data_IF_318936711309
#
_entry.id   IF_318936711309
#
_cell.length_a   1.000
_cell.length_b   1.000
_cell.length_c   1.000
_cell.angle_alpha   90.00
_cell.angle_beta   90.00
_cell.angle_gamma   90.00
#
_symmetry.space_group_name_H-M   'P 1'
#
loop_
_entity.id
_entity.type
_entity.pdbx_description
1 polymer ?
#
# COMPACT_ATOMS: atom_id res chain seq x y z
N UNK A 1 -70.81 24.70 -43.38
CA UNK A 1 -69.31 24.65 -44.70
C UNK A 1 -68.76 25.87 -44.57
N UNK A 2 -67.81 26.15 -43.29
CA UNK A 2 -66.82 27.11 -42.68
C UNK A 2 -65.55 27.23 -44.06
N UNK A 3 -65.01 27.80 -44.63
CA UNK A 3 -63.93 27.88 -45.20
C UNK A 3 -62.71 27.97 -44.31
N UNK A 4 -61.61 26.68 -43.97
CA UNK A 4 -60.94 26.61 -43.21
C UNK A 4 -60.06 27.53 -42.87
N UNK A 5 -59.86 28.41 -41.73
CA UNK A 5 -58.48 29.05 -41.69
C UNK A 5 -57.54 28.86 -41.64
N UNK A 6 -57.25 27.18 -42.47
CA UNK A 6 -55.92 27.31 -43.11
C UNK A 6 -55.56 27.71 -44.54
N UNK A 7 -56.53 28.28 -45.11
CA UNK A 7 -56.15 28.35 -46.75
C UNK A 7 -56.08 30.04 -46.93
N UNK A 8 -56.11 30.77 -46.00
CA UNK A 8 -55.93 32.10 -45.42
C UNK A 8 -54.52 31.83 -45.30
N UNK A 9 -53.60 31.14 -44.47
CA UNK A 9 -52.48 31.48 -44.07
C UNK A 9 -51.40 30.96 -45.25
N UNK A 10 -52.25 30.51 -46.56
CA UNK A 10 -51.30 29.71 -47.34
C UNK A 10 -51.00 31.22 -48.76
N UNK A 11 -51.31 32.29 -48.44
CA UNK A 11 -51.69 33.76 -49.55
C UNK A 11 -50.35 34.25 -48.77
N UNK A 12 -50.19 34.21 -47.42
CA UNK A 12 -49.40 35.20 -46.61
C UNK A 12 -47.72 34.69 -47.36
N UNK A 13 -47.88 35.70 -48.11
CA UNK A 13 -45.67 35.25 -48.70
C UNK A 13 -45.26 36.29 -47.18
N UNK A 14 -44.94 35.28 -46.30
CA UNK A 14 -43.79 35.73 -45.62
C UNK A 14 -42.32 35.86 -45.40
N UNK A 15 -42.02 37.12 -45.86
CA UNK A 15 -40.84 37.42 -45.91
C UNK A 15 -39.53 36.73 -44.62
N UNK A 16 -39.00 36.81 -45.38
CA UNK A 16 -37.55 36.32 -44.60
C UNK A 16 -37.57 36.69 -43.44
N UNK A 17 -37.50 38.15 -43.51
CA UNK A 17 -37.78 39.41 -42.30
C UNK A 17 -38.86 39.45 -41.14
N UNK A 18 -39.89 38.45 -41.94
CA UNK A 18 -41.24 38.70 -40.84
C UNK A 18 -40.65 37.15 -39.94
N UNK A 19 -40.16 36.46 -40.56
CA UNK A 19 -39.45 35.28 -40.00
C UNK A 19 -38.24 35.26 -38.88
N UNK A 20 -37.53 35.96 -38.83
CA UNK A 20 -36.73 36.36 -37.90
C UNK A 20 -37.16 37.64 -36.88
N UNK A 21 -38.20 38.45 -37.29
CA UNK A 21 -38.52 39.09 -36.63
C UNK A 21 -39.15 38.05 -35.26
N UNK A 22 -40.46 37.31 -35.96
CA UNK A 22 -41.71 36.40 -34.78
C UNK A 22 -40.04 35.42 -34.03
N UNK A 23 -38.97 35.13 -34.90
CA UNK A 23 -37.85 34.41 -33.98
C UNK A 23 -37.39 35.47 -33.13
N UNK A 24 -37.14 36.57 -33.23
CA UNK A 24 -36.63 37.11 -31.79
C UNK A 24 -37.91 37.67 -30.52
N UNK A 25 -39.14 37.56 -31.39
CA UNK A 25 -40.27 37.88 -30.67
C UNK A 25 -40.33 36.38 -29.39
N UNK A 26 -40.30 35.43 -29.92
CA UNK A 26 -40.10 34.31 -29.58
C UNK A 26 -39.02 34.14 -28.73
N UNK A 27 -37.77 34.64 -28.49
CA UNK A 27 -36.54 34.37 -28.11
C UNK A 27 -37.10 35.07 -26.87
N UNK A 28 -37.16 36.60 -26.98
CA UNK A 28 -37.48 37.26 -26.29
C UNK A 28 -38.42 37.11 -25.20
N UNK A 29 -39.33 36.14 -25.20
CA UNK A 29 -40.59 35.91 -24.31
C UNK A 29 -40.46 34.71 -23.50
N UNK A 30 -39.53 33.80 -24.20
CA UNK A 30 -38.62 32.66 -23.58
C UNK A 30 -37.37 32.51 -22.44
N UNK A 31 -37.28 34.33 -22.86
CA UNK A 31 -35.77 34.40 -22.00
C UNK A 31 -35.98 34.45 -20.52
N UNK A 32 -37.01 34.92 -20.25
CA UNK A 32 -36.97 35.25 -18.74
C UNK A 32 -37.14 33.99 -17.91
N UNK A 33 -37.79 32.54 -18.54
CA UNK A 33 -38.23 31.04 -18.18
C UNK A 33 -36.86 30.46 -18.70
N UNK A 34 -36.05 30.82 -19.18
CA UNK A 34 -34.35 30.16 -20.04
C UNK A 34 -33.68 30.60 -18.65
N UNK A 35 -33.70 31.95 -17.80
CA UNK A 35 -32.97 31.91 -16.93
C UNK A 35 -33.58 31.44 -15.54
N UNK A 36 -34.97 31.24 -15.49
CA UNK A 36 -34.99 30.64 -14.09
C UNK A 36 -34.55 28.96 -14.34
N UNK A 37 -35.07 28.70 -15.73
CA UNK A 37 -34.97 27.22 -15.82
C UNK A 37 -33.25 27.15 -15.71
N UNK A 38 -32.21 27.82 -16.09
CA UNK A 38 -30.75 27.72 -15.82
C UNK A 38 -30.41 28.09 -14.23
N UNK A 39 -31.13 29.09 -13.41
CA UNK A 39 -30.97 28.41 -11.97
C UNK A 39 -31.09 27.10 -11.30
N UNK A 40 -32.63 27.15 -11.88
CA UNK A 40 -33.20 25.82 -11.31
C UNK A 40 -32.13 24.76 -11.52
N UNK A 41 -31.47 24.71 -13.15
CA UNK A 41 -29.99 23.50 -13.58
C UNK A 41 -29.21 23.51 -12.81
N UNK A 42 -28.80 24.82 -11.97
CA UNK A 42 -27.63 25.39 -11.38
C UNK A 42 -27.94 24.86 -10.09
N UNK A 43 -28.64 24.62 -9.35
CA UNK A 43 -29.01 23.75 -8.42
C UNK A 43 -29.28 22.10 -8.44
N UNK A 44 -29.64 21.61 -9.38
CA UNK A 44 -29.63 20.08 -9.65
C UNK A 44 -28.58 19.62 -9.64
N UNK A 45 -28.04 18.58 -9.21
CA UNK A 45 -26.69 17.93 -9.58
C UNK A 45 -26.31 18.05 -10.80
N UNK A 46 -25.33 18.55 -10.78
CA UNK A 46 -24.25 18.77 -11.87
C UNK A 46 -24.20 17.76 -12.84
N UNK A 47 -24.41 16.13 -12.55
CA UNK A 47 -24.71 15.17 -12.90
C UNK A 47 -25.86 15.03 -14.38
N UNK A 48 -26.51 15.80 -13.47
CA UNK A 48 -27.89 16.06 -14.98
C UNK A 48 -28.15 16.47 -15.73
N UNK A 49 -27.38 17.82 -15.63
CA UNK A 49 -26.56 18.55 -16.68
C UNK A 49 -26.14 17.77 -18.13
N UNK A 50 -24.61 17.04 -17.56
CA UNK A 50 -23.99 16.31 -18.32
C UNK A 50 -24.25 15.42 -19.25
N UNK A 51 -25.36 14.89 -18.87
CA UNK A 51 -26.74 13.52 -19.42
C UNK A 51 -27.62 14.40 -20.02
N UNK A 52 -27.97 15.93 -19.75
CA UNK A 52 -28.82 15.96 -20.78
C UNK A 52 -28.21 16.96 -21.97
N UNK A 53 -27.08 17.34 -21.44
CA UNK A 53 -26.41 17.42 -22.76
C UNK A 53 -26.10 16.34 -23.52
N UNK A 54 -25.12 15.48 -23.28
CA UNK A 54 -25.41 14.11 -23.95
C UNK A 54 -26.43 13.52 -24.90
N UNK A 55 -27.61 13.87 -23.58
CA UNK A 55 -28.50 13.40 -24.90
C UNK A 55 -29.21 14.20 -25.98
N UNK A 56 -28.96 15.83 -25.49
CA UNK A 56 -29.36 16.90 -26.82
C UNK A 56 -28.30 16.62 -27.88
N UNK A 57 -27.05 15.78 -27.71
CA UNK A 57 -26.40 16.19 -28.84
C UNK A 57 -26.72 14.58 -29.81
N UNK A 58 -27.51 13.47 -28.55
CA UNK A 58 -27.09 12.09 -29.42
C UNK A 58 -28.55 12.82 -30.23
N UNK A 59 -29.64 13.79 -29.72
CA UNK A 59 -30.86 14.39 -30.54
C UNK A 59 -30.51 14.62 -31.88
N UNK A 60 -30.07 15.51 -31.62
CA UNK A 60 -29.37 16.90 -32.54
C UNK A 60 -28.81 15.66 -33.73
N UNK A 61 -28.10 14.85 -33.45
CA UNK A 61 -27.66 13.50 -34.14
C UNK A 61 -28.22 13.10 -35.11
N UNK A 62 -29.91 12.71 -34.44
CA UNK A 62 -30.93 12.11 -35.56
C UNK A 62 -31.52 13.06 -35.92
N UNK A 63 -31.64 14.42 -35.72
CA UNK A 63 -32.38 15.74 -37.06
C UNK A 63 -31.34 15.81 -38.05
N UNK A 64 -29.97 15.64 -37.35
CA UNK A 64 -29.02 16.07 -38.71
C UNK A 64 -28.14 15.19 -39.42
N UNK A 65 -28.25 14.39 -39.53
CA UNK A 65 -27.67 13.05 -40.25
C UNK A 65 -26.92 13.61 -41.32
N UNK A 66 -26.49 14.27 -42.12
CA UNK A 66 -25.62 14.29 -42.94
C UNK A 66 -24.37 15.17 -42.43
N UNK A 67 -24.32 15.32 -41.07
CA UNK A 67 -22.71 15.99 -40.48
C UNK A 67 -21.87 14.86 -40.58
N UNK A 68 -21.00 15.05 -40.97
CA UNK A 68 -20.01 14.29 -40.97
C UNK A 68 -18.78 14.02 -39.54
N UNK A 69 -19.03 12.91 -38.60
CA UNK A 69 -18.59 13.38 -37.38
C UNK A 69 -17.25 12.86 -37.58
N UNK A 70 -16.55 14.29 -36.77
CA UNK A 70 -15.10 13.80 -36.61
C UNK A 70 -14.65 13.45 -35.43
N UNK A 71 -13.53 12.92 -35.13
CA UNK A 71 -12.66 11.51 -34.44
C UNK A 71 -13.28 12.38 -33.27
N UNK A 72 -12.71 13.80 -33.14
CA UNK A 72 -13.08 14.80 -31.79
C UNK A 72 -14.21 14.01 -30.99
N UNK A 73 -15.22 14.23 -31.90
CA UNK A 73 -16.94 14.37 -31.56
C UNK A 73 -17.25 12.49 -30.56
N UNK A 74 -15.98 11.95 -31.09
CA UNK A 74 -17.03 10.50 -30.62
C UNK A 74 -15.93 10.60 -29.27
N UNK A 75 -14.49 10.93 -28.91
CA UNK A 75 -13.62 11.22 -28.26
C UNK A 75 -13.91 11.88 -26.84
N UNK A 76 -15.15 13.33 -27.26
CA UNK A 76 -15.72 13.98 -26.27
C UNK A 76 -17.01 13.42 -25.73
N UNK A 77 -17.64 12.24 -26.58
CA UNK A 77 -18.43 11.33 -25.71
C UNK A 77 -17.92 10.18 -24.75
N UNK A 78 -17.24 9.74 -25.49
CA UNK A 78 -16.34 8.82 -24.65
C UNK A 78 -15.45 9.45 -23.67
N UNK A 79 -15.15 10.44 -23.03
CA UNK A 79 -14.65 11.53 -21.86
C UNK A 79 -16.21 11.47 -21.25
N UNK A 80 -17.24 12.63 -21.67
CA UNK A 80 -18.35 12.40 -20.71
C UNK A 80 -18.96 11.36 -20.54
N UNK A 81 -18.52 10.01 -21.12
CA UNK A 81 -19.32 8.70 -20.35
C UNK A 81 -17.84 8.10 -19.59
N UNK A 82 -17.02 8.45 -19.54
CA UNK A 82 -15.87 7.75 -18.69
C UNK A 82 -15.96 8.62 -17.27
N UNK A 83 -16.61 10.09 -16.78
CA UNK A 83 -16.59 11.45 -17.09
C UNK A 83 -17.45 10.54 -15.89
N UNK A 84 -18.97 10.59 -16.26
CA UNK A 84 -19.86 10.01 -15.88
C UNK A 84 -19.88 8.63 -14.78
N UNK A 85 -18.84 7.42 -14.91
CA UNK A 85 -19.24 6.49 -14.52
C UNK A 85 -17.95 6.56 -12.96
N UNK A 86 -16.51 7.63 -13.07
CA UNK A 86 -15.82 7.84 -12.54
C UNK A 86 -16.46 7.96 -10.79
N UNK A 87 -17.47 8.92 -11.15
CA UNK A 87 -18.13 9.20 -9.41
C UNK A 87 -18.65 8.34 -8.64
N UNK A 88 -19.37 7.07 -9.60
CA UNK A 88 -19.64 5.77 -9.21
C UNK A 88 -18.37 4.61 -8.86
N UNK A 89 -17.44 5.27 -9.54
CA UNK A 89 -15.98 4.38 -9.05
C UNK A 89 -15.68 4.76 -7.79
N UNK A 90 -15.75 5.96 -7.33
CA UNK A 90 -15.64 5.74 -5.65
C UNK A 90 -16.29 5.02 -4.76
N UNK A 91 -17.78 4.63 -4.95
CA UNK A 91 -18.07 3.46 -4.33
C UNK A 91 -17.50 2.30 -4.53
N UNK A 92 -16.76 2.08 -5.21
CA UNK A 92 -16.16 0.44 -6.22
C UNK A 92 -14.66 0.51 -5.84
N UNK A 93 -14.36 1.69 -5.04
CA UNK A 93 -13.13 1.91 -4.96
C UNK A 93 -12.53 1.08 -3.67
N UNK A 94 -13.41 1.20 -2.75
CA UNK A 94 -12.93 -0.13 -1.26
C UNK A 94 -12.81 -1.50 -1.81
N UNK A 95 -13.96 -1.60 -3.20
CA UNK A 95 -13.41 -3.08 -3.23
C UNK A 95 -12.07 -3.27 -4.21
N UNK A 96 -12.27 -2.79 -4.94
CA UNK A 96 -10.37 -2.66 -5.86
C UNK A 96 -9.29 -2.69 -5.10
N UNK A 97 -9.61 -2.00 -3.68
CA UNK A 97 -8.71 -1.95 -2.45
C UNK A 97 -8.63 -2.91 -2.08
N UNK A 98 -9.64 -4.12 -2.16
CA UNK A 98 -9.66 -5.22 -1.25
C UNK A 98 -9.00 -6.47 -2.35
N UNK A 99 -8.95 -6.54 -3.42
CA UNK A 99 -8.36 -7.04 -4.60
C UNK A 99 -6.68 -6.68 -4.40
N UNK A 100 -6.26 -5.86 -3.81
CA UNK A 100 -4.60 -5.94 -3.86
C UNK A 100 -4.44 -6.12 -2.66
N UNK A 101 -5.06 -6.56 -1.40
CA UNK A 101 -4.92 -6.85 -0.30
C UNK A 101 -4.68 -8.25 -0.10
N UNK A 102 -5.54 -8.91 -1.13
CA UNK A 102 -5.15 -10.28 -1.33
C UNK A 102 -4.07 -11.13 -2.16
N UNK A 103 -3.27 -10.00 -2.60
CA UNK A 103 -2.04 -10.41 -3.46
C UNK A 103 -0.85 -9.92 -2.22
N UNK A 104 -1.35 -9.01 -1.79
CA UNK A 104 0.13 -8.71 -0.69
C UNK A 104 -0.37 -9.63 0.92
N UNK A 105 -1.13 -10.46 1.01
CA UNK A 105 -1.40 -11.38 2.01
C UNK A 105 -0.66 -12.93 1.67
N UNK A 106 -0.38 -13.13 0.08
CA UNK A 106 -0.26 -13.89 -0.73
C UNK A 106 1.40 -13.90 0.01
N UNK A 107 1.70 -12.67 -1.27
CA UNK A 107 3.38 -12.61 -0.79
C UNK A 107 4.12 -12.36 0.51
N UNK A 108 2.71 -11.99 1.90
CA UNK A 108 3.33 -11.90 2.82
C UNK A 108 3.47 -13.50 3.56
N UNK A 109 2.50 -14.21 3.44
CA UNK A 109 2.35 -15.91 3.49
C UNK A 109 3.78 -16.88 3.16
N UNK A 110 4.20 -16.52 2.18
CA UNK A 110 4.96 -16.78 1.06
C UNK A 110 6.49 -16.64 1.82
N UNK A 111 6.46 -14.89 2.50
CA UNK A 111 7.87 -14.87 2.75
C UNK A 111 7.99 -15.23 4.38
N UNK A 112 6.86 -15.13 5.18
CA UNK A 112 6.81 -16.12 6.71
C UNK A 112 7.20 -17.56 6.71
N UNK A 113 6.96 -18.48 5.40
CA UNK A 113 7.18 -19.50 5.38
C UNK A 113 8.87 -19.81 4.44
N UNK A 114 9.09 -19.08 3.96
CA UNK A 114 10.80 -18.79 3.05
C UNK A 114 11.44 -18.59 4.60
N UNK A 115 11.36 -17.31 5.60
CA UNK A 115 11.80 -16.99 7.21
C UNK A 115 11.43 -17.90 8.01
N UNK A 116 10.83 -19.03 8.09
CA UNK A 116 10.95 -20.15 8.58
C UNK A 116 11.83 -21.12 8.54
N UNK A 117 12.36 -21.36 6.88
CA UNK A 117 13.27 -22.11 6.09
C UNK A 117 14.59 -22.06 6.45
N UNK A 118 14.89 -20.47 6.28
CA UNK A 118 15.41 -19.60 6.60
C UNK A 118 16.17 -20.01 8.18
N UNK A 119 15.63 -19.25 9.18
CA UNK A 119 16.01 -19.49 10.52
C UNK A 119 15.83 -20.73 10.86
N UNK A 120 15.44 -21.91 10.48
CA UNK A 120 15.94 -23.32 10.42
C UNK A 120 16.97 -23.93 10.11
N UNK A 121 17.42 -22.96 9.06
CA UNK A 121 19.01 -23.35 8.48
C UNK A 121 20.08 -22.63 9.29
N UNK A 122 19.57 -21.53 9.96
CA UNK A 122 20.19 -20.43 10.38
C UNK A 122 20.49 -21.23 12.20
N UNK A 123 19.39 -21.87 12.70
CA UNK A 123 19.27 -22.39 14.16
C UNK A 123 20.27 -24.10 13.56
N UNK A 124 20.16 -24.62 12.77
CA UNK A 124 21.02 -25.93 12.42
C UNK A 124 22.58 -25.15 12.32
N UNK A 125 22.57 -24.46 11.77
CA UNK A 125 24.52 -24.31 11.81
C UNK A 125 24.70 -23.43 13.13
N UNK A 126 23.96 -23.04 14.11
CA UNK A 126 24.28 -22.53 15.08
C UNK A 126 24.45 -23.79 15.86
N UNK A 127 23.54 -25.12 15.99
CA UNK A 127 23.86 -25.89 17.14
C UNK A 127 25.05 -26.63 16.39
N UNK A 128 25.41 -26.76 15.73
CA UNK A 128 26.78 -27.87 15.26
C UNK A 128 27.97 -26.58 15.80
N UNK A 129 28.12 -25.24 16.60
CA UNK A 129 28.74 -25.29 17.35
C UNK A 129 28.76 -24.56 18.75
N UNK A 130 28.28 -26.30 19.22
CA UNK A 130 27.69 -25.87 20.90
C UNK A 130 27.64 -24.78 21.33
N UNK A 131 27.21 -24.24 21.10
CA UNK A 131 26.90 -22.47 21.92
C UNK A 131 26.09 -22.93 22.85
N UNK A 132 26.25 -22.52 23.49
CA UNK A 132 25.24 -22.04 25.46
C UNK A 132 24.54 -20.93 25.08
N UNK A 133 23.21 -20.89 25.43
CA UNK A 133 22.46 -19.79 25.00
C UNK A 133 22.41 -19.29 26.75
N UNK A 134 22.53 -17.88 26.88
CA UNK A 134 22.50 -17.15 28.31
C UNK A 134 21.48 -16.91 28.54
N UNK A 135 21.09 -17.25 29.97
CA UNK A 135 19.81 -17.14 30.82
C UNK A 135 19.40 -15.48 30.97
N UNK A 136 19.91 -15.29 30.41
CA UNK A 136 18.91 -13.56 30.26
C UNK A 136 18.17 -13.53 29.29
N UNK A 137 18.21 -14.47 28.56
CA UNK A 137 17.63 -14.05 27.26
C UNK A 137 16.23 -14.93 27.38
N UNK A 138 15.91 -15.75 27.99
CA UNK A 138 14.68 -16.41 28.71
C UNK A 138 13.92 -15.66 28.91
N UNK A 139 14.23 -14.60 30.30
CA UNK A 139 13.39 -13.78 30.76
C UNK A 139 12.87 -12.48 29.74
N UNK A 140 13.86 -12.01 28.42
CA UNK A 140 13.63 -11.05 27.40
C UNK A 140 12.61 -11.59 26.34
N UNK A 141 12.69 -13.01 26.18
CA UNK A 141 11.67 -13.84 25.59
C UNK A 141 10.26 -13.85 26.52
N UNK A 142 10.35 -14.10 27.67
CA UNK A 142 9.30 -14.50 28.53
C UNK A 142 8.58 -13.45 28.04
N UNK A 143 9.39 -11.86 28.72
CA UNK A 143 8.35 -10.66 27.96
C UNK A 143 7.81 -10.34 27.21
N UNK A 144 8.46 -10.83 26.08
CA UNK A 144 7.71 -10.61 24.62
C UNK A 144 6.85 -11.03 24.39
N UNK A 145 6.73 -12.69 25.13
CA UNK A 145 5.65 -13.55 25.29
C UNK A 145 4.41 -12.83 26.03
N UNK A 146 4.51 -12.38 27.34
CA UNK A 146 3.70 -11.49 27.73
C UNK A 146 2.54 -10.59 27.08
N UNK A 147 3.49 -9.86 26.64
CA UNK A 147 3.04 -8.77 25.53
C UNK A 147 2.72 -9.02 24.34
N UNK A 148 2.39 -10.11 23.47
CA UNK A 148 2.06 -11.04 22.94
C UNK A 148 0.82 -11.34 22.62
N UNK A 149 0.39 -11.52 23.90
CA UNK A 149 -0.94 -11.81 24.12
C UNK A 149 -1.43 -10.93 24.63
N UNK A 150 -1.32 -9.63 24.61
CA UNK A 150 -1.75 -8.16 24.40
C UNK A 150 -2.18 -7.60 23.38
N UNK A 151 -0.71 -7.13 22.51
CA UNK A 151 -1.12 -6.52 21.40
C UNK A 151 0.29 -7.69 20.55
N UNK A 152 0.05 -7.93 19.64
CA UNK A 152 0.94 -8.78 18.70
C UNK A 152 1.92 -7.97 17.79
N UNK A 153 1.62 -7.02 17.80
CA UNK A 153 2.15 -6.13 16.59
C UNK A 153 3.35 -4.93 17.94
N UNK A 154 2.88 -4.69 19.15
CA UNK A 154 3.17 -4.32 19.89
C UNK A 154 4.58 -4.93 20.40
N UNK A 155 4.66 -6.32 20.60
CA UNK A 155 5.41 -7.72 20.99
C UNK A 155 6.59 -7.62 19.55
N UNK A 156 5.68 -7.31 18.59
CA UNK A 156 7.06 -7.42 17.33
C UNK A 156 7.72 -6.63 17.39
N UNK A 157 7.51 -5.29 17.42
CA UNK A 157 8.17 -3.95 17.86
C UNK A 157 9.30 -3.87 18.73
N UNK A 158 8.82 -4.66 20.25
CA UNK A 158 9.11 -5.09 21.19
C UNK A 158 10.55 -5.76 20.97
N UNK A 159 10.14 -6.92 20.11
CA UNK A 159 11.32 -8.16 20.05
C UNK A 159 12.51 -7.38 18.97
N UNK A 160 12.22 -6.51 18.02
CA UNK A 160 12.95 -6.20 16.79
C UNK A 160 14.01 -5.33 17.87
N UNK A 161 13.55 -4.32 18.82
CA UNK A 161 14.77 -4.04 19.25
C UNK A 161 15.12 -4.28 20.25
N UNK A 162 14.52 -5.35 20.91
CA UNK A 162 15.64 -6.17 21.35
C UNK A 162 16.61 -7.13 20.91
N UNK A 163 16.31 -7.84 19.62
CA UNK A 163 17.17 -8.04 18.49
C UNK A 163 18.34 -7.35 18.15
N UNK A 164 17.73 -6.14 18.05
CA UNK A 164 18.92 -4.55 17.62
C UNK A 164 19.66 -4.69 18.51
N UNK A 165 19.35 -4.69 19.94
CA UNK A 165 19.98 -4.20 21.14
C UNK A 165 21.27 -5.30 21.09
N UNK A 166 20.45 -6.47 21.16
CA UNK A 166 21.39 -7.95 21.35
C UNK A 166 23.09 -7.70 20.15
N UNK A 167 22.15 -7.43 18.99
CA UNK A 167 23.16 -7.52 18.31
C UNK A 167 24.63 -6.72 18.32
N UNK A 168 24.13 -5.29 18.59
CA UNK A 168 24.81 -4.72 18.84
C UNK A 168 25.87 -4.46 20.18
N UNK A 169 25.56 -5.33 21.49
CA UNK A 169 26.06 -5.85 22.34
C UNK A 169 27.20 -7.48 22.26
N UNK A 170 26.65 -7.60 21.33
CA UNK A 170 27.26 -8.92 20.94
C UNK A 170 28.62 -8.71 19.67
N UNK A 171 28.83 -7.78 19.23
CA UNK A 171 29.68 -6.71 18.12
C UNK A 171 30.91 -5.78 19.11
N UNK A 172 30.01 -5.66 20.23
CA UNK A 172 31.10 -4.46 21.12
C UNK A 172 31.55 -5.74 22.00
N UNK A 173 31.16 -6.72 22.59
CA UNK A 173 31.60 -8.09 23.19
C UNK A 173 32.96 -8.54 22.52
N UNK A 174 32.41 -8.78 21.29
CA UNK A 174 33.44 -8.87 20.41
C UNK A 174 34.74 -7.78 19.93
N UNK A 175 35.10 -6.47 20.42
CA UNK A 175 35.85 -5.59 20.20
C UNK A 175 35.41 -4.70 19.44
N UNK A 176 34.54 -4.72 18.71
CA UNK A 176 34.26 -4.02 17.38
C UNK A 176 33.37 -3.09 18.03
N UNK A 177 33.80 -1.87 17.85
CA UNK A 177 33.14 0.04 18.01
C UNK A 177 32.29 -0.20 17.30
N UNK A 178 31.15 0.32 18.24
CA UNK A 178 29.59 0.51 17.95
C UNK A 178 29.48 1.78 18.15
N UNK A 179 30.26 2.63 18.46
CA UNK A 179 30.39 4.49 18.46
C UNK A 179 29.18 4.80 17.67
N UNK A 180 29.27 4.48 16.37
CA UNK A 180 28.25 4.93 15.28
C UNK A 180 26.92 4.34 15.24
N UNK A 181 25.96 4.92 14.89
CA UNK A 181 24.68 4.22 15.25
C UNK A 181 24.45 3.49 13.26
N UNK A 182 24.50 2.60 13.40
CA UNK A 182 24.17 1.46 12.52
C UNK A 182 23.05 1.14 12.16
N UNK A 183 22.43 1.13 10.47
CA UNK A 183 21.23 0.24 10.49
C UNK A 183 21.17 -1.53 10.90
N UNK A 184 20.12 -1.71 11.87
CA UNK A 184 20.20 -3.20 12.39
C UNK A 184 21.09 -4.21 10.95
N UNK A 185 20.31 -4.31 9.64
CA UNK A 185 21.17 -4.83 8.84
C UNK A 185 22.60 -5.07 8.32
N UNK A 186 23.56 -3.94 8.78
CA UNK A 186 24.50 -3.75 9.03
C UNK A 186 25.02 -3.91 10.13
N UNK A 187 24.52 -4.27 11.26
CA UNK A 187 24.96 -5.05 12.58
C UNK A 187 25.38 -6.58 12.21
N UNK A 188 24.12 -6.68 11.50
CA UNK A 188 23.94 -8.41 11.77
C UNK A 188 25.01 -8.49 9.94
N UNK A 189 25.21 -7.70 8.97
CA UNK A 189 25.89 -7.65 7.68
C UNK A 189 27.71 -8.18 8.33
N UNK A 190 27.85 -6.87 9.41
CA UNK A 190 29.70 -7.07 10.13
C UNK A 190 29.45 -8.13 11.08
N UNK A 191 28.42 -8.73 11.86
CA UNK A 191 28.84 -10.05 12.63
C UNK A 191 29.26 -11.37 11.63
N UNK A 192 28.79 -11.18 10.73
CA UNK A 192 28.52 -12.39 9.67
C UNK A 192 29.63 -12.37 9.23
N UNK A 193 30.48 -11.28 8.69
CA UNK A 193 31.44 -10.87 8.23
C UNK A 193 33.18 -11.41 9.23
N UNK A 194 32.63 -11.11 10.45
CA UNK A 194 33.48 -11.22 11.43
C UNK A 194 33.77 -12.42 12.47
N UNK A 195 32.37 -13.33 11.16
CA UNK A 195 32.07 -15.09 12.12
C UNK A 195 31.68 -14.82 13.22
N UNK A 196 31.37 -13.82 14.20
CA UNK A 196 30.59 -13.76 14.89
C UNK A 196 28.66 -14.25 15.29
N UNK A 197 28.57 -14.28 14.33
CA UNK A 197 27.09 -14.82 13.42
C UNK A 197 27.15 -15.90 12.12
N UNK A 198 26.41 -17.14 12.39
CA UNK A 198 26.12 -18.19 11.22
C UNK A 198 26.18 -17.21 9.79
N UNK A 199 26.72 -17.44 8.70
CA UNK A 199 26.56 -17.23 7.57
C UNK A 199 24.75 -17.10 7.05
N UNK A 200 24.03 -18.24 7.47
CA UNK A 200 22.96 -18.05 6.87
C UNK A 200 21.68 -17.24 7.82
N UNK A 201 22.45 -16.45 9.03
CA UNK A 201 21.82 -15.45 9.77
C UNK A 201 21.10 -14.33 9.39
N UNK A 202 22.10 -13.97 8.21
CA UNK A 202 21.80 -12.35 7.35
C UNK A 202 20.52 -12.90 6.34
N UNK A 203 20.32 -13.48 6.12
CA UNK A 203 19.39 -13.93 4.89
C UNK A 203 18.01 -13.75 5.56
N UNK A 204 17.91 -14.45 7.40
CA UNK A 204 16.89 -14.90 7.88
C UNK A 204 16.48 -13.30 8.29
N UNK A 205 17.51 -12.73 9.16
CA UNK A 205 17.79 -11.95 9.39
C UNK A 205 16.83 -10.54 8.98
N UNK A 206 17.22 -10.17 7.50
CA UNK A 206 16.67 -9.83 6.45
C UNK A 206 15.14 -9.86 6.23
N UNK A 207 14.46 -10.64 6.16
CA UNK A 207 13.49 -11.38 5.28
C UNK A 207 12.82 -11.16 6.84
N UNK A 208 12.99 -11.76 8.15
CA UNK A 208 12.36 -10.57 8.94
C UNK A 208 11.84 -9.68 9.57
N UNK A 209 13.31 -8.69 8.96
CA UNK A 209 13.30 -6.98 9.38
C UNK A 209 12.07 -6.48 7.99
N UNK A 210 12.18 -6.95 6.66
CA UNK A 210 11.46 -6.81 5.80
C UNK A 210 9.85 -6.88 6.40
N UNK A 211 9.39 -8.19 6.26
CA UNK A 211 8.20 -8.29 6.74
C UNK A 211 7.58 -7.56 8.03
N UNK A 212 8.77 -7.18 9.33
CA UNK A 212 8.46 -6.40 10.55
C UNK A 212 8.07 -5.21 9.95
N UNK A 213 8.87 -4.08 8.70
CA UNK A 213 8.76 -2.98 8.64
C UNK A 213 7.32 -3.29 7.57
N UNK A 214 7.01 -4.09 7.02
CA UNK A 214 5.40 -3.76 6.31
C UNK A 214 4.52 -3.28 7.68
N UNK A 215 4.60 -4.31 8.59
CA UNK A 215 3.74 -4.40 9.88
C UNK A 215 3.80 -3.30 10.52
N UNK A 216 4.98 -2.48 10.52
CA UNK A 216 5.46 -1.34 11.02
C UNK A 216 4.02 -0.06 10.29
N UNK A 217 4.76 0.05 9.07
CA UNK A 217 4.17 0.71 8.38
C UNK A 217 2.58 0.99 8.47
N UNK A 218 2.15 0.36 8.81
CA UNK A 218 0.76 -0.23 8.59
C UNK A 218 0.10 -0.37 6.56
N UNK A 219 0.92 -0.81 6.38
CA UNK A 219 0.73 -2.20 5.39
C UNK A 219 -0.10 -3.63 5.44
N UNK A 220 -0.13 -3.63 6.59
CA UNK A 220 -0.57 -4.63 7.31
C UNK A 220 -2.06 -4.11 8.11
N UNK A 221 -2.63 -3.49 7.92
CA UNK A 221 -4.07 -3.07 8.60
C UNK A 221 -5.06 -4.53 8.67
N UNK A 222 -4.41 -5.61 8.13
CA UNK A 222 -5.63 -6.78 7.28
C UNK A 222 -5.47 -8.08 8.03
N UNK A 223 -3.49 -7.99 7.90
CA UNK A 223 -2.63 -9.42 8.61
C UNK A 223 -3.72 -9.21 10.00
N UNK A 224 -4.04 -10.69 10.14
CA UNK A 224 -4.70 -11.91 10.80
C UNK A 224 -3.27 -11.83 11.80
N UNK A 225 -3.77 -11.71 13.28
CA UNK A 225 -2.73 -11.55 14.32
C UNK A 225 -2.00 -13.07 14.53
N UNK A 226 -2.96 -14.32 14.01
CA UNK A 226 -2.03 -15.60 13.91
C UNK A 226 -0.61 -15.52 13.02
N UNK A 227 -0.75 -14.40 12.03
CA UNK A 227 0.50 -14.36 11.25
C UNK A 227 1.42 -13.64 12.27
N UNK A 228 0.90 -12.32 12.68
CA UNK A 228 1.97 -11.92 13.37
C UNK A 228 2.64 -12.23 14.98
N UNK A 229 2.04 -13.72 15.55
CA UNK A 229 2.08 -14.52 16.25
C UNK A 229 3.20 -15.59 15.86
N UNK A 230 2.85 -15.87 14.50
CA UNK A 230 3.90 -16.32 13.71
C UNK A 230 5.43 -15.91 13.36
N UNK A 231 5.52 -14.53 13.18
CA UNK A 231 6.81 -13.83 13.08
C UNK A 231 7.23 -13.53 14.47
N UNK A 232 6.53 -12.99 15.02
CA UNK A 232 7.11 -13.31 16.55
C UNK A 232 7.84 -14.27 17.35
N UNK A 233 7.76 -15.82 17.05
CA UNK A 233 7.90 -17.33 17.34
C UNK A 233 9.00 -17.07 16.50
N UNK A 234 9.20 -16.74 15.53
CA UNK A 234 10.48 -16.82 13.99
C UNK A 234 11.09 -16.08 14.89
N UNK A 235 10.68 -14.42 15.19
CA UNK A 235 11.68 -13.33 15.26
C UNK A 235 12.39 -14.26 17.29
N UNK A 236 12.01 -14.29 17.81
CA UNK A 236 12.37 -14.75 19.19
C UNK A 236 13.42 -16.32 19.06
N UNK A 237 13.54 -16.87 17.81
CA UNK A 237 14.72 -18.09 17.57
C UNK A 237 15.78 -17.21 16.88
N UNK A 238 15.79 -16.11 15.91
CA UNK A 238 16.59 -15.05 15.76
C UNK A 238 17.09 -14.51 17.14
N UNK A 239 16.53 -13.79 17.55
CA UNK A 239 16.81 -13.51 19.18
C UNK A 239 17.65 -14.56 20.31
N UNK A 240 17.51 -15.76 19.72
CA UNK A 240 18.31 -17.03 20.29
C UNK A 240 19.42 -16.96 19.55
N UNK A 241 19.49 -17.30 18.18
CA UNK A 241 20.49 -17.18 17.58
C UNK A 241 21.27 -16.11 17.57
N UNK A 242 20.86 -15.12 17.84
CA UNK A 242 21.96 -13.65 18.44
C UNK A 242 22.40 -13.97 19.55
N UNK A 243 21.79 -14.31 20.97
CA UNK A 243 22.17 -14.46 21.56
C UNK A 243 23.56 -16.05 22.07
N UNK A 244 23.83 -16.68 21.01
CA UNK A 244 24.72 -17.70 21.05
C UNK A 244 26.06 -17.19 21.55
N UNK A 245 26.38 -17.47 22.25
CA UNK A 245 28.02 -17.23 22.17
C UNK A 245 28.51 -18.12 21.80
N UNK A 246 29.64 -17.64 20.68
CA UNK A 246 30.34 -18.43 19.90
C UNK A 246 31.97 -18.86 20.53
N UNK A 247 31.73 -20.15 21.18
CA UNK A 247 32.79 -20.72 22.05
C UNK A 247 35.03 -20.72 21.22
N UNK A 248 34.52 -20.09 20.46
CA UNK A 248 36.14 -20.20 19.42
C UNK A 248 36.79 -18.84 20.26
N UNK A 249 36.05 -17.77 20.82
CA UNK A 249 37.47 -16.57 21.18
C UNK A 249 38.03 -17.15 22.36
N UNK A 250 37.44 -18.58 23.25
CA UNK A 250 38.00 -18.55 24.56
C UNK A 250 39.68 -19.36 24.27
N UNK A 251 39.58 -19.98 23.02
CA UNK A 251 40.89 -20.76 22.87
C UNK A 251 42.12 -19.84 22.44
N UNK A 252 42.18 -18.52 21.96
CA UNK A 252 43.04 -17.42 21.78
C UNK A 252 44.01 -16.45 22.74
N UNK A 253 43.63 -16.55 23.77
CA UNK A 253 43.56 -15.66 25.01
C UNK A 253 44.67 -16.85 26.22
N UNK A 254 44.39 -18.25 25.95
CA UNK A 254 45.36 -18.91 27.18
C UNK A 254 46.87 -18.98 26.69
N UNK A 255 47.21 -18.92 25.33
CA UNK A 255 48.41 -19.25 24.64
C UNK A 255 49.49 -18.17 24.56
N UNK A 256 48.99 -16.85 25.30
CA UNK A 256 50.14 -16.07 25.55
C UNK A 256 50.66 -15.59 26.39
N UNK A 257 49.91 -16.42 27.49
CA UNK A 257 50.33 -15.85 29.13
C UNK A 257 51.73 -17.13 29.80
N UNK A 258 51.96 -17.77 28.98
CA UNK A 258 52.96 -18.85 29.75
C UNK A 258 54.53 -18.73 28.88
N UNK A 259 54.67 -17.38 29.21
CA UNK A 259 56.18 -17.06 28.35
C UNK A 259 56.59 -16.07 28.86
N UNK A 260 56.42 -15.29 29.86
CA UNK A 260 57.46 -14.31 30.49
C UNK A 260 57.61 -14.55 32.00
N UNK A 261 57.45 -15.87 32.77
CA UNK A 261 58.97 -15.84 33.95
C UNK A 261 60.11 -16.77 33.43
N UNK A 262 60.81 -16.27 33.15
CA UNK A 262 62.44 -15.87 32.85
C UNK A 262 63.03 -15.27 32.49
N UNK A 263 63.38 -14.29 33.31
CA UNK A 263 65.11 -13.73 32.50
C UNK A 263 64.81 -11.97 34.04
#
# INVERSE_FOLDING_TARGET
MQPGLFNVLKTIKLDAFSFFLLAIIIFALIQPYLIYWLKYISQTNKRWILVAVCLALVVARIIFPNTKIDINSIWLIGIAALLFVLPDLKSVAPYIKKIRVGDTELELKESIENLGKEVERAQDAAQETEASVSGSVSAEIEKVLEESSKDPKAALLLLSAKIEHQLRNRLEESGISTDRVFSASRYVEIGVREGIFPKDFFPAFRDFWSVRNRVAHGDAFDIDDAYILSLVSLGTELLRIASTTSKKDNKGSEAQNDGSVLE
#
